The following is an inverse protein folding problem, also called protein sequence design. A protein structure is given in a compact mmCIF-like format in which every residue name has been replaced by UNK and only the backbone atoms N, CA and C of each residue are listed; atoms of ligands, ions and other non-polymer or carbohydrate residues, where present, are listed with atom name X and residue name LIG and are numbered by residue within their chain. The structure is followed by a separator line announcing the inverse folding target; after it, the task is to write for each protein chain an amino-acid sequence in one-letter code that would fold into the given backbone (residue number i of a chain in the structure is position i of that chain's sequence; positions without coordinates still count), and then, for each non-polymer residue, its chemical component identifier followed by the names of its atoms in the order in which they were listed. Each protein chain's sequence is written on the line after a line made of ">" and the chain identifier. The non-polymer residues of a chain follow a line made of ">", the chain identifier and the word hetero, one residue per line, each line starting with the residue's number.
data_IF_334833741710
#
_entry.id   IF_334833741710
#
_cell.length_a   1.000
_cell.length_b   1.000
_cell.length_c   1.000
_cell.angle_alpha   90.00
_cell.angle_beta   90.00
_cell.angle_gamma   90.00
#
_symmetry.space_group_name_H-M   'P 1'
#
loop_
_entity.id
_entity.type
_entity.pdbx_description
1 polymer ?
#
# COMPACT_ATOMS: atom_id res chain seq x y z
N UNK A 1 35.31 28.73 45.03
CA UNK A 1 34.73 27.65 44.84
C UNK A 1 33.92 28.12 44.00
N UNK A 2 33.20 27.92 42.80
CA UNK A 2 31.80 28.61 41.83
C UNK A 2 31.27 27.46 41.56
N UNK A 3 29.88 27.77 42.24
CA UNK A 3 28.88 26.41 41.05
C UNK A 3 28.61 27.05 40.38
N UNK A 4 28.69 26.29 39.15
CA UNK A 4 28.24 25.85 37.92
C UNK A 4 27.28 25.88 38.04
N UNK A 5 25.68 26.58 38.19
CA UNK A 5 24.73 26.39 38.29
C UNK A 5 24.16 25.82 36.71
N UNK A 6 23.55 24.36 36.81
CA UNK A 6 23.35 24.19 35.19
C UNK A 6 21.73 25.04 35.08
N UNK A 7 21.93 25.78 34.13
CA UNK A 7 20.45 25.84 33.12
C UNK A 7 20.11 24.78 32.78
N UNK A 8 19.70 23.71 33.37
CA UNK A 8 18.55 22.28 32.69
C UNK A 8 17.41 23.24 32.79
N UNK A 9 16.78 24.05 31.63
CA UNK A 9 15.04 24.31 31.24
C UNK A 9 15.36 23.47 29.72
N UNK A 10 14.72 22.21 29.23
CA UNK A 10 14.72 22.07 28.25
C UNK A 10 13.01 22.51 27.66
N UNK A 11 13.89 23.43 26.65
CA UNK A 11 12.37 24.55 26.08
C UNK A 11 11.22 23.50 26.07
N UNK A 12 11.01 22.61 25.55
CA UNK A 12 10.15 21.71 24.91
C UNK A 12 9.06 21.59 27.02
N UNK A 13 9.32 21.24 27.22
CA UNK A 13 8.80 20.86 28.52
C UNK A 13 7.63 22.17 29.21
N UNK A 14 8.22 23.37 28.68
CA UNK A 14 7.04 24.43 29.08
C UNK A 14 6.09 24.84 28.04
N UNK A 15 6.12 23.65 26.63
CA UNK A 15 5.16 24.04 26.15
C UNK A 15 3.82 23.55 26.15
N UNK A 16 2.56 24.17 26.20
CA UNK A 16 1.31 23.30 26.06
C UNK A 16 1.44 21.94 25.34
N UNK A 17 0.58 20.82 25.97
CA UNK A 17 0.88 20.00 25.17
C UNK A 17 0.53 19.53 23.71
N UNK A 18 -1.19 20.08 23.49
CA UNK A 18 -1.41 20.33 21.92
C UNK A 18 -0.22 21.29 20.75
N UNK A 19 0.82 22.04 21.58
CA UNK A 19 2.07 22.74 20.90
C UNK A 19 2.95 21.73 20.76
N UNK A 20 2.87 20.98 21.58
CA UNK A 20 4.27 20.05 21.59
C UNK A 20 3.40 18.51 20.65
N UNK A 21 2.83 18.01 20.24
CA UNK A 21 1.84 17.28 20.15
C UNK A 21 2.18 17.78 18.37
N UNK A 22 1.65 18.75 18.18
CA UNK A 22 1.47 19.99 17.12
C UNK A 22 3.48 19.59 16.29
N UNK A 23 4.09 19.85 17.22
CA UNK A 23 5.53 19.96 16.73
C UNK A 23 5.92 18.20 16.48
N UNK A 24 5.60 17.28 17.39
CA UNK A 24 5.91 16.36 17.23
C UNK A 24 5.37 15.61 15.47
N UNK A 25 4.41 15.81 15.16
CA UNK A 25 3.53 15.82 14.15
C UNK A 25 4.15 16.21 12.73
N UNK A 26 4.94 17.24 12.94
CA UNK A 26 6.20 17.65 11.80
C UNK A 26 8.11 16.13 12.14
N UNK A 27 7.92 15.70 12.91
CA UNK A 27 8.56 14.94 12.96
C UNK A 27 8.78 13.87 12.39
N UNK A 28 9.83 13.24 11.67
CA UNK A 28 10.19 11.77 10.82
C UNK A 28 10.15 10.81 11.73
N UNK A 29 8.80 10.02 11.31
CA UNK A 29 8.46 8.81 12.04
C UNK A 29 9.04 8.08 13.16
N UNK A 30 10.58 7.60 12.16
CA UNK A 30 11.66 7.15 13.09
C UNK A 30 11.93 8.19 14.25
N UNK A 31 11.91 9.34 14.27
CA UNK A 31 12.29 10.04 15.49
C UNK A 31 11.28 9.31 16.78
N UNK A 32 10.12 9.48 16.88
CA UNK A 32 8.90 8.58 17.42
C UNK A 32 9.74 7.42 18.34
N UNK A 33 10.47 6.58 17.66
CA UNK A 33 10.38 4.96 18.09
C UNK A 33 11.77 5.35 19.04
N UNK A 34 12.50 6.57 18.83
CA UNK A 34 13.83 7.55 19.87
C UNK A 34 13.48 7.84 21.12
N UNK A 35 12.08 8.31 20.26
CA UNK A 35 11.46 9.46 21.78
C UNK A 35 10.66 9.16 23.05
N UNK A 36 9.96 7.62 22.13
CA UNK A 36 9.10 6.80 23.53
C UNK A 36 9.83 6.50 24.24
N UNK A 37 11.61 6.00 24.13
CA UNK A 37 12.76 5.59 25.04
C UNK A 37 13.39 6.94 26.26
N UNK A 38 13.05 8.01 25.77
CA UNK A 38 13.75 9.17 26.24
C UNK A 38 13.10 9.44 27.43
N UNK A 39 11.87 9.48 28.11
CA UNK A 39 10.85 9.75 29.15
C UNK A 39 9.98 9.08 28.92
N UNK A 40 8.70 8.54 30.21
CA UNK A 40 7.47 8.30 30.44
C UNK A 40 6.60 9.47 29.43
N UNK A 41 6.74 10.63 29.94
CA UNK A 41 5.70 11.59 29.03
C UNK A 41 5.96 11.75 27.67
N UNK A 42 6.97 11.24 27.12
CA UNK A 42 6.83 11.23 25.86
C UNK A 42 6.18 10.26 25.18
N UNK A 43 6.90 8.46 26.18
CA UNK A 43 6.23 7.69 25.56
C UNK A 43 4.87 7.73 25.89
N UNK A 44 4.23 8.58 27.22
CA UNK A 44 2.85 8.33 27.12
C UNK A 44 2.14 9.17 26.18
N UNK A 45 2.72 10.58 25.78
CA UNK A 45 2.10 11.50 24.53
C UNK A 45 2.05 10.79 23.50
N UNK A 46 3.01 10.38 23.02
CA UNK A 46 2.67 9.75 21.85
C UNK A 46 2.30 8.20 21.66
N UNK A 47 1.94 7.77 22.80
CA UNK A 47 0.70 6.94 22.88
C UNK A 47 -0.85 7.45 22.92
N UNK A 48 -0.68 8.59 23.06
CA UNK A 48 -2.04 9.01 23.37
C UNK A 48 -3.24 8.87 21.99
N UNK A 49 -4.90 8.50 22.16
CA UNK A 49 -5.71 8.29 21.63
C UNK A 49 -5.40 9.99 20.60
N UNK A 50 -5.12 11.08 21.44
CA UNK A 50 -5.15 12.01 20.52
C UNK A 50 -4.16 11.96 19.42
N UNK A 51 -2.77 11.99 20.04
CA UNK A 51 -2.06 11.81 19.08
C UNK A 51 -1.57 10.96 18.05
N UNK A 52 -2.44 9.80 18.44
CA UNK A 52 -2.79 8.73 17.31
C UNK A 52 -3.37 9.44 15.97
N UNK A 53 -4.75 9.97 16.86
CA UNK A 53 -5.62 10.65 15.60
C UNK A 53 -4.86 11.87 15.21
N UNK A 54 -4.26 12.09 15.30
CA UNK A 54 -3.67 13.39 14.57
C UNK A 54 -2.05 12.83 13.72
N UNK A 55 -1.32 11.90 13.84
CA UNK A 55 -0.55 11.16 13.21
C UNK A 55 -1.42 10.25 12.18
N UNK A 56 -2.44 9.91 12.38
CA UNK A 56 -3.06 9.08 11.39
C UNK A 56 -3.60 9.96 9.91
N UNK A 57 -3.78 11.29 10.45
CA UNK A 57 -3.81 12.41 9.35
C UNK A 57 -2.68 12.79 8.85
N UNK A 58 -1.37 12.74 9.26
CA UNK A 58 0.05 12.38 9.14
C UNK A 58 0.20 12.13 7.31
N UNK A 59 0.23 12.47 6.26
CA UNK A 59 0.45 12.43 5.31
C UNK A 59 0.87 11.01 4.85
N UNK A 60 0.64 10.00 3.60
CA UNK A 60 0.81 8.73 3.65
C UNK A 60 1.89 8.84 3.01
N UNK A 61 2.94 7.83 2.68
CA UNK A 61 4.04 7.68 2.57
C UNK A 61 4.23 6.74 1.03
N UNK A 62 5.01 7.06 0.07
CA UNK A 62 5.22 6.39 -1.25
C UNK A 62 6.56 5.39 -0.96
N UNK A 63 6.14 4.28 -1.29
CA UNK A 63 7.47 3.52 -0.87
C UNK A 63 8.25 2.68 -1.92
N UNK A 64 9.40 2.58 -2.60
CA UNK A 64 10.29 1.74 -3.87
C UNK A 64 10.98 0.99 -2.92
N UNK A 65 10.41 -0.44 -3.54
CA UNK A 65 11.22 -1.48 -3.20
C UNK A 65 12.06 -2.01 -4.22
N UNK A 66 13.47 -2.43 -3.63
CA UNK A 66 14.37 -3.24 -3.74
C UNK A 66 14.03 -4.82 -3.95
N UNK A 67 14.31 -5.67 -4.83
CA UNK A 67 13.69 -7.23 -4.79
C UNK A 67 15.01 -8.16 -4.20
N UNK A 68 15.95 -7.08 -3.64
CA UNK A 68 17.27 -7.48 -3.14
C UNK A 68 17.20 -6.69 -1.81
N UNK A 69 17.24 -7.42 -0.53
CA UNK A 69 17.34 -6.27 0.67
C UNK A 69 18.35 -5.69 1.08
N UNK A 70 19.40 -6.50 0.03
CA UNK A 70 20.67 -5.74 1.11
C UNK A 70 20.84 -4.20 -0.01
N UNK A 71 20.01 -4.16 -1.20
CA UNK A 71 20.31 -2.73 -1.51
C UNK A 71 19.04 -2.12 -0.78
N UNK A 72 19.21 -0.77 -0.89
CA UNK A 72 18.57 0.22 -0.08
C UNK A 72 17.18 0.48 -1.08
N UNK A 73 16.07 0.40 0.06
CA UNK A 73 14.73 0.94 -0.93
C UNK A 73 14.39 2.35 -0.74
N UNK A 74 13.36 3.15 -0.97
CA UNK A 74 13.64 4.37 -1.12
C UNK A 74 12.13 4.27 -0.17
N UNK A 75 11.87 5.41 0.72
CA UNK A 75 10.81 6.06 0.83
C UNK A 75 10.66 7.90 0.63
N UNK A 76 9.37 7.66 0.07
CA UNK A 76 8.83 9.52 -0.41
C UNK A 76 8.07 9.73 0.46
N UNK A 77 8.55 10.83 1.75
CA UNK A 77 7.47 11.84 2.35
C UNK A 77 6.54 12.81 1.68
N UNK A 78 5.39 13.14 1.58
CA UNK A 78 4.50 14.04 1.31
C UNK A 78 4.48 14.95 2.07
N UNK A 79 4.85 14.79 3.31
CA UNK A 79 4.51 15.88 4.20
C UNK A 79 5.79 16.77 4.09
N UNK A 80 7.56 16.06 4.10
CA UNK A 80 8.77 16.91 3.82
C UNK A 80 9.01 17.34 2.30
N UNK A 81 8.27 16.66 1.89
CA UNK A 81 8.94 16.74 0.09
C UNK A 81 10.13 16.36 -0.17
N UNK A 82 10.80 15.37 0.76
CA UNK A 82 12.06 14.24 0.48
C UNK A 82 11.87 13.10 0.35
N UNK A 83 13.11 12.81 -0.38
CA UNK A 83 13.56 11.44 -0.34
C UNK A 83 14.56 10.46 0.29
N UNK A 84 14.08 9.65 0.92
CA UNK A 84 14.96 8.56 1.90
C UNK A 84 15.50 7.74 2.21
N UNK A 85 15.94 6.86 1.93
CA UNK A 85 16.37 5.54 1.80
C UNK A 85 16.25 4.80 3.39
N UNK A 86 15.71 3.32 3.39
CA UNK A 86 14.64 2.30 4.20
C UNK A 86 15.71 1.44 3.89
N UNK A 87 16.11 0.45 4.83
CA UNK A 87 16.94 -0.79 4.48
C UNK A 87 16.05 -1.47 5.44
N UNK A 88 16.19 -2.89 4.43
CA UNK A 88 15.43 -4.11 4.53
C UNK A 88 16.22 -5.08 5.16
N UNK A 89 17.33 -5.05 4.89
CA UNK A 89 18.59 -6.05 5.25
C UNK A 89 18.23 -6.96 6.45
N UNK A 90 17.22 -6.61 7.36
CA UNK A 90 16.64 -7.28 8.62
C UNK A 90 15.74 -8.67 7.94
N UNK A 91 15.37 -8.49 6.63
CA UNK A 91 14.40 -9.67 6.41
C UNK A 91 15.33 -10.81 5.81
N UNK A 92 15.91 -11.74 6.23
CA UNK A 92 16.75 -12.90 6.53
C UNK A 92 17.09 -13.68 5.14
N UNK A 93 16.27 -13.30 4.65
CA UNK A 93 15.98 -13.95 3.26
C UNK A 93 16.86 -12.62 2.13
N UNK A 94 17.30 -13.36 1.50
CA UNK A 94 18.31 -12.05 0.69
C UNK A 94 18.26 -11.93 -0.82
N UNK A 95 17.58 -12.65 -1.71
CA UNK A 95 17.24 -13.42 -2.69
C UNK A 95 16.14 -13.35 -3.34
N UNK A 96 15.24 -12.64 -3.93
CA UNK A 96 13.68 -12.34 -4.82
C UNK A 96 12.68 -12.10 -4.27
N UNK A 97 12.89 -11.26 -2.93
CA UNK A 97 11.65 -10.96 -2.42
C UNK A 97 10.16 -10.21 -3.34
N UNK A 98 9.37 -10.59 -3.31
CA UNK A 98 8.35 -9.63 -3.62
C UNK A 98 7.53 -9.03 -2.78
N UNK A 99 7.37 -7.81 -2.93
CA UNK A 99 6.30 -6.99 -2.29
C UNK A 99 4.45 -6.78 -2.85
N UNK A 100 3.94 -7.41 -1.83
CA UNK A 100 2.74 -7.04 -2.30
C UNK A 100 1.55 -6.45 -1.57
N UNK A 101 1.60 -5.82 -0.92
CA UNK A 101 1.10 -4.96 -0.11
C UNK A 101 1.37 -4.17 0.88
N UNK A 102 0.85 -3.45 1.90
CA UNK A 102 0.80 -2.67 2.89
C UNK A 102 -0.20 -2.11 3.70
N UNK A 103 0.09 -2.22 4.84
CA UNK A 103 -1.07 -1.78 5.67
C UNK A 103 -1.03 -1.12 7.11
N UNK A 104 -1.24 -0.07 7.63
CA UNK A 104 -0.70 0.72 9.09
C UNK A 104 0.58 0.52 9.24
N UNK A 105 1.58 0.94 8.23
CA UNK A 105 2.78 1.03 8.85
C UNK A 105 3.66 -0.42 8.18
N UNK A 106 3.26 -1.53 7.86
CA UNK A 106 3.52 -2.68 7.44
C UNK A 106 3.55 -2.98 6.28
N UNK A 107 4.46 -4.11 5.68
CA UNK A 107 4.85 -4.58 4.50
C UNK A 107 4.47 -6.56 4.62
N UNK A 108 3.42 -6.24 3.53
CA UNK A 108 3.05 -7.82 3.18
C UNK A 108 4.25 -8.03 1.91
N UNK A 109 5.45 -9.25 2.60
CA UNK A 109 6.09 -9.76 1.70
C UNK A 109 5.74 -11.26 1.16
N UNK A 110 6.30 -11.66 0.25
CA UNK A 110 6.33 -12.93 -0.14
C UNK A 110 7.74 -13.44 -0.54
N UNK A 111 7.86 -14.77 -0.46
CA UNK A 111 9.45 -15.03 -0.69
C UNK A 111 9.11 -16.54 -1.33
N UNK A 112 9.40 -16.51 -2.63
CA UNK A 112 9.35 -18.06 -3.96
C UNK A 112 10.18 -18.85 -3.22
N UNK A 113 9.62 -20.16 -3.17
CA UNK A 113 10.41 -21.19 -3.24
C UNK A 113 11.35 -21.33 -4.04
N UNK A 114 12.58 -21.47 -4.14
CA UNK A 114 13.57 -21.70 -4.61
C UNK A 114 14.21 -23.28 -5.49
N UNK A 115 12.88 -24.05 -5.47
CA UNK A 115 12.96 -25.37 -5.54
C UNK A 115 12.44 -25.45 -6.91
N UNK A 116 13.23 -25.76 -7.71
CA UNK A 116 13.26 -25.79 -9.26
C UNK A 116 12.26 -26.88 -9.73
N UNK A 117 12.18 -28.26 -8.83
CA UNK A 117 11.27 -29.41 -9.04
C UNK A 117 10.20 -29.50 -7.76
N UNK A 118 9.90 -28.19 -6.78
CA UNK A 118 8.56 -28.68 -6.54
C UNK A 118 7.87 -27.08 -5.98
N UNK A 119 6.22 -27.44 -6.67
CA UNK A 119 5.87 -26.11 -6.75
C UNK A 119 5.39 -25.86 -5.62
N UNK A 120 6.14 -25.51 -4.46
CA UNK A 120 5.52 -25.02 -3.12
C UNK A 120 5.60 -23.52 -3.33
N UNK A 121 4.48 -23.55 -2.36
CA UNK A 121 3.76 -21.95 -1.91
C UNK A 121 4.71 -21.67 -1.16
N UNK A 122 4.92 -19.75 -1.48
CA UNK A 122 5.66 -19.14 -1.59
C UNK A 122 5.16 -18.80 0.27
N UNK A 123 6.64 -18.89 1.09
CA UNK A 123 6.36 -18.34 2.34
C UNK A 123 5.89 -16.35 2.08
N UNK A 124 5.08 -16.29 3.30
CA UNK A 124 4.38 -15.75 3.42
C UNK A 124 5.11 -14.38 5.03
N UNK A 125 5.27 -13.36 4.68
CA UNK A 125 5.95 -12.39 5.70
C UNK A 125 5.58 -11.16 5.68
N UNK A 126 4.86 -10.89 7.08
CA UNK A 126 4.59 -9.27 7.28
C UNK A 126 5.79 -8.42 7.96
N UNK A 127 5.86 -7.96 8.07
CA UNK A 127 7.34 -6.90 8.02
C UNK A 127 6.75 -5.36 8.79
N UNK A 128 7.74 -4.75 10.02
CA UNK A 128 7.47 -3.60 10.09
C UNK A 128 8.80 -2.76 10.05
N UNK A 129 9.03 -2.32 8.94
CA UNK A 129 10.42 -1.39 8.41
C UNK A 129 11.25 -0.26 9.30
N UNK A 130 10.08 0.12 10.40
CA UNK A 130 10.48 1.06 11.25
C UNK A 130 11.07 0.55 12.17
N UNK A 131 10.65 -0.95 12.98
CA UNK A 131 10.89 -1.56 13.98
C UNK A 131 12.17 -2.53 13.33
N UNK A 132 12.16 -2.75 12.31
CA UNK A 132 13.15 -3.79 11.53
C UNK A 132 12.80 -5.10 12.25
N UNK A 133 11.78 -5.50 12.46
CA UNK A 133 11.24 -6.83 12.30
C UNK A 133 9.78 -7.37 11.41
N UNK A 134 10.29 -8.70 11.13
CA UNK A 134 9.85 -9.40 10.64
C UNK A 134 9.05 -10.56 10.60
N UNK A 135 7.22 -11.21 10.94
CA UNK A 135 7.07 -12.45 11.25
C UNK A 135 6.71 -13.17 10.06
N UNK A 136 7.06 -14.54 10.33
CA UNK A 136 7.15 -15.61 9.42
C UNK A 136 5.35 -15.91 9.64
N UNK A 137 4.78 -15.94 8.71
CA UNK A 137 2.83 -16.36 8.76
C UNK A 137 3.01 -17.47 8.79
N UNK A 138 2.23 -18.66 9.11
CA UNK A 138 2.15 -19.78 9.92
C UNK A 138 1.78 -20.04 7.96
N UNK A 139 1.46 -21.30 7.74
CA UNK A 139 1.23 -22.29 6.57
C UNK A 139 -0.26 -21.86 6.85
N UNK A 140 -0.86 -21.59 5.52
CA UNK A 140 -2.53 -21.64 4.91
C UNK A 140 -3.21 -22.71 5.10
N UNK A 141 -4.23 -23.24 5.45
CA UNK A 141 -4.94 -24.08 5.60
C UNK A 141 -5.69 -24.85 4.57
N UNK A 142 -6.46 -24.33 3.95
CA UNK A 142 -6.75 -25.06 2.39
C UNK A 142 -6.07 -24.46 1.08
N UNK A 143 -5.62 -23.10 1.07
CA UNK A 143 -5.00 -22.68 -0.61
C UNK A 143 -3.75 -23.44 -0.87
N UNK A 144 -4.09 -24.03 -2.00
CA UNK A 144 -3.00 -24.90 -2.53
C UNK A 144 -2.32 -23.89 -3.86
N UNK A 145 -2.93 -23.70 -4.20
CA UNK A 145 -2.37 -22.57 -5.38
C UNK A 145 -2.85 -20.46 -5.56
N UNK A 146 -1.92 -19.90 -4.75
CA UNK A 146 -2.38 -18.74 -4.42
C UNK A 146 -2.21 -17.70 -5.70
N UNK A 147 -3.67 -17.24 -5.92
CA UNK A 147 -3.98 -16.29 -7.21
C UNK A 147 -3.49 -14.79 -7.33
N UNK A 148 -3.81 -14.06 -5.94
CA UNK A 148 -3.25 -13.19 -5.24
C UNK A 148 -3.22 -12.82 -3.86
N UNK A 149 -3.22 -11.94 -3.10
CA UNK A 149 -2.69 -11.47 -1.97
C UNK A 149 -2.70 -10.12 -1.23
N UNK A 150 -2.78 -9.52 0.22
CA UNK A 150 -3.25 -8.21 0.33
C UNK A 150 -3.11 -8.21 1.97
N UNK A 151 -2.39 -7.29 2.33
CA UNK A 151 -2.57 -7.01 4.07
C UNK A 151 -3.43 -5.78 3.96
N UNK A 152 -3.70 -6.00 5.15
CA UNK A 152 -5.11 -5.16 5.50
C UNK A 152 -5.36 -4.56 6.87
N UNK A 153 -5.56 -3.35 6.98
CA UNK A 153 -5.66 -3.02 8.90
C UNK A 153 -7.09 -4.36 9.51
N UNK A 154 -6.29 -4.28 10.89
CA UNK A 154 -8.01 -5.13 11.65
C UNK A 154 -8.52 -4.26 11.84
N UNK A 155 -9.89 -4.78 11.46
CA UNK A 155 -11.22 -3.42 11.23
C UNK A 155 -11.35 -2.29 12.67
N UNK A 156 -12.13 -3.10 13.31
CA UNK A 156 -12.28 -1.85 14.70
C UNK A 156 -11.07 -1.92 15.35
N UNK A 157 -10.03 -2.71 15.41
CA UNK A 157 -9.29 -2.71 16.42
C UNK A 157 -8.02 -2.46 16.31
N UNK A 158 -7.00 -1.46 16.47
CA UNK A 158 -6.15 -0.86 16.40
C UNK A 158 -4.94 -1.96 16.40
N UNK A 159 -4.35 -2.59 17.11
CA UNK A 159 -3.60 -3.32 17.14
C UNK A 159 -2.87 -4.47 16.85
N UNK A 160 -4.06 -4.95 15.76
CA UNK A 160 -3.50 -6.28 14.75
C UNK A 160 -3.74 -4.99 12.80
N UNK A 161 -3.52 -7.09 12.24
CA UNK A 161 -3.65 -6.28 11.05
C UNK A 161 -4.25 -7.95 10.18
N UNK A 162 -4.75 -7.74 9.19
CA UNK A 162 -5.30 -9.32 8.56
C UNK A 162 -4.46 -9.47 7.48
N UNK A 163 -4.12 -10.45 6.78
CA UNK A 163 -3.52 -10.95 5.71
C UNK A 163 -4.17 -11.68 4.88
N UNK A 164 -5.12 -11.49 3.75
CA UNK A 164 -6.06 -12.05 2.52
C UNK A 164 -5.26 -12.57 1.78
N UNK A 165 -5.66 -13.92 1.45
CA UNK A 165 -5.13 -14.81 0.19
C UNK A 165 -6.28 -15.38 -0.44
N UNK A 166 -6.79 -14.71 -1.81
CA UNK A 166 -7.72 -16.09 -3.21
C UNK A 166 -6.59 -16.68 -3.82
N UNK A 167 -7.04 -18.09 -3.42
CA UNK A 167 -6.24 -19.08 -4.04
C UNK A 167 -7.50 -20.14 -4.83
N UNK A 168 -7.10 -21.23 -5.32
CA UNK A 168 -7.73 -22.38 -5.46
C UNK A 168 -7.43 -23.66 -3.93
N UNK A 169 -8.38 -24.22 -3.86
CA UNK A 169 -8.69 -25.12 -2.44
C UNK A 169 -7.97 -26.21 -3.60
N UNK A 170 -7.50 -27.48 -2.42
CA UNK A 170 -7.32 -28.83 -3.44
C UNK A 170 -8.78 -29.26 -3.94
N UNK A 171 -9.99 -28.73 -3.92
CA UNK A 171 -10.80 -29.21 -4.45
C UNK A 171 -11.10 -28.30 -5.96
N UNK A 172 -10.24 -27.76 -6.27
CA UNK A 172 -10.28 -26.76 -7.49
C UNK A 172 -11.48 -25.29 -6.84
N UNK A 173 -11.74 -25.57 -5.93
CA UNK A 173 -12.32 -24.06 -5.91
C UNK A 173 -11.67 -23.00 -5.32
N UNK A 174 -12.13 -21.52 -5.70
CA UNK A 174 -11.70 -20.37 -5.69
C UNK A 174 -11.77 -20.10 -4.07
N UNK A 175 -11.19 -19.88 -3.16
CA UNK A 175 -11.74 -19.30 -1.31
C UNK A 175 -10.76 -18.11 -1.27
N UNK A 176 -10.91 -17.55 -0.28
CA UNK A 176 -10.46 -16.51 0.20
C UNK A 176 -10.24 -17.22 1.83
N UNK A 177 -8.73 -17.16 1.58
CA UNK A 177 -8.37 -17.38 3.11
C UNK A 177 -7.81 -15.84 3.88
N UNK A 178 -7.76 -15.48 5.20
CA UNK A 178 -8.19 -14.70 6.10
C UNK A 178 -6.88 -15.30 7.01
N UNK A 179 -5.73 -14.46 7.52
CA UNK A 179 -5.04 -14.69 8.83
C UNK A 179 -5.32 -13.54 9.42
N UNK A 180 -5.49 -13.89 10.71
CA UNK A 180 -5.81 -12.44 11.57
C UNK A 180 -4.55 -12.46 12.62
N UNK A 181 -3.85 -11.56 12.79
CA UNK A 181 -2.75 -11.33 13.70
C UNK A 181 -3.05 -11.42 15.18
N UNK A 182 -3.99 -11.77 15.55
CA UNK A 182 -4.59 -11.46 16.85
C UNK A 182 -5.10 -13.07 17.51
N UNK A 183 -5.10 -14.02 16.49
CA UNK A 183 -5.65 -15.34 17.09
C UNK A 183 -4.64 -16.13 16.38
N UNK A 184 -3.58 -15.49 15.71
CA UNK A 184 -2.69 -15.77 14.78
C UNK A 184 -2.85 -17.09 14.00
N UNK A 185 -4.17 -16.98 13.35
CA UNK A 185 -4.83 -18.37 12.54
C UNK A 185 -5.55 -17.95 11.49
N UNK A 186 -5.17 -18.68 10.31
CA UNK A 186 -5.86 -18.89 9.23
C UNK A 186 -7.36 -19.17 9.07
N UNK A 187 -8.35 -18.44 8.37
CA UNK A 187 -10.09 -19.10 8.38
C UNK A 187 -9.96 -19.35 7.13
N UNK A 188 -10.96 -19.82 6.83
CA UNK A 188 -11.94 -19.86 5.41
C UNK A 188 -12.65 -18.60 5.23
N UNK A 189 -12.77 -17.50 4.47
CA UNK A 189 -13.38 -16.24 4.97
C UNK A 189 -14.43 -16.54 3.71
N UNK A 190 -14.27 -16.87 2.77
CA UNK A 190 -15.49 -17.56 1.56
C UNK A 190 -15.25 -18.55 0.33
N UNK A 191 -15.93 -18.24 -0.34
CA UNK A 191 -15.93 -19.03 -1.62
C UNK A 191 -16.44 -18.26 -2.86
N UNK A 192 -15.26 -17.98 -3.66
CA UNK A 192 -15.74 -17.33 -5.10
C UNK A 192 -16.54 -18.17 -5.88
N UNK A 193 -17.63 -18.24 -6.29
CA UNK A 193 -18.00 -18.48 -7.51
C UNK A 193 -17.63 -18.88 -8.97
N UNK A 194 -17.33 -20.34 -9.01
CA UNK A 194 -16.26 -20.27 -10.38
C UNK A 194 -16.95 -19.57 -11.57
N UNK A 195 -18.15 -19.72 -11.95
CA UNK A 195 -19.26 -18.95 -12.82
C UNK A 195 -17.82 -17.87 -13.49
N UNK A 196 -17.08 -17.09 -12.38
CA UNK A 196 -16.78 -15.13 -12.63
C UNK A 196 -15.56 -15.78 -13.98
N UNK A 197 -14.55 -16.76 -13.90
CA UNK A 197 -13.40 -17.28 -15.18
C UNK A 197 -12.60 -15.58 -14.67
N UNK A 198 -12.50 -15.66 -13.16
CA UNK A 198 -11.43 -15.14 -13.13
C UNK A 198 -9.88 -15.06 -13.20
N UNK A 199 -9.44 -13.85 -13.88
CA UNK A 199 -7.68 -14.02 -13.64
C UNK A 199 -7.58 -13.10 -12.70
N UNK A 200 -7.13 -13.61 -12.14
CA UNK A 200 -6.93 -12.91 -10.79
C UNK A 200 -4.86 -12.29 -10.87
N UNK A 201 -4.54 -11.40 -10.96
CA UNK A 201 -2.93 -11.32 -10.39
C UNK A 201 -3.39 -9.99 -9.63
N UNK A 202 -2.06 -10.05 -9.19
CA UNK A 202 -1.86 -9.26 -8.18
C UNK A 202 -2.33 -7.39 -8.16
N UNK A 203 -1.84 -7.23 -9.40
CA UNK A 203 -2.17 -6.24 -9.73
C UNK A 203 -3.65 -5.34 -10.39
N UNK A 204 -4.49 -6.64 -9.94
CA UNK A 204 -5.75 -6.80 -11.05
C UNK A 204 -6.91 -6.51 -9.41
N UNK A 205 -6.65 -6.59 -8.60
CA UNK A 205 -7.11 -7.21 -7.19
C UNK A 205 -6.73 -6.16 -5.85
N UNK A 206 -7.60 -5.91 -5.38
CA UNK A 206 -7.16 -5.24 -4.01
C UNK A 206 -8.80 -5.29 -2.95
N UNK A 207 -8.23 -5.01 -1.92
CA UNK A 207 -9.70 -5.28 -0.92
C UNK A 207 -10.10 -3.72 -0.39
N UNK A 208 -11.29 -3.59 -0.15
CA UNK A 208 -11.61 -2.08 0.17
C UNK A 208 -13.20 -2.15 0.98
N UNK A 209 -13.40 -1.31 2.04
CA UNK A 209 -14.47 -1.24 2.88
C UNK A 209 -15.62 -2.82 2.80
N UNK A 210 -14.80 -4.00 3.09
CA UNK A 210 -15.38 -5.60 3.48
C UNK A 210 -15.60 -6.13 2.07
N UNK A 211 -15.16 -5.04 0.33
CA UNK A 211 -15.13 -5.98 -0.85
C UNK A 211 -14.01 -6.10 -1.01
N UNK A 212 -13.78 -7.14 -1.98
CA UNK A 212 -13.08 -7.78 -2.68
C UNK A 212 -13.33 -7.06 -3.85
N UNK A 213 -12.60 -6.37 -4.62
CA UNK A 213 -12.68 -5.14 -5.76
C UNK A 213 -11.28 -6.43 -7.00
N UNK A 214 -11.89 -6.83 -8.09
CA UNK A 214 -11.16 -7.64 -8.70
C UNK A 214 -11.82 -7.63 -10.21
N UNK A 215 -11.02 -7.35 -11.47
CA UNK A 215 -11.17 -7.61 -12.86
C UNK A 215 -11.02 -8.97 -13.35
N UNK A 216 -11.91 -9.14 -14.51
CA UNK A 216 -12.28 -10.19 -15.06
C UNK A 216 -11.23 -10.52 -16.05
N UNK A 217 -11.16 -12.24 -16.41
CA UNK A 217 -10.26 -12.57 -17.30
C UNK A 217 -10.74 -12.18 -18.86
N UNK A 218 -12.00 -11.56 -19.13
CA UNK A 218 -12.53 -11.73 -20.25
C UNK A 218 -12.16 -10.23 -20.54
N UNK A 219 -11.61 -9.26 -19.91
CA UNK A 219 -11.97 -7.62 -20.36
C UNK A 219 -13.15 -7.66 -20.08
N UNK A 220 -12.84 -6.18 -19.54
CA UNK A 220 -13.98 -5.32 -19.41
C UNK A 220 -15.37 -4.95 -18.51
N UNK A 221 -15.08 -6.05 -17.93
CA UNK A 221 -15.67 -6.15 -15.81
C UNK A 221 -15.32 -6.00 -14.63
N UNK A 222 -15.64 -5.71 -13.72
CA UNK A 222 -15.13 -5.93 -12.52
C UNK A 222 -16.26 -6.86 -11.50
N UNK A 223 -15.40 -7.30 -10.85
CA UNK A 223 -16.44 -7.82 -9.48
C UNK A 223 -15.86 -7.45 -8.93
N UNK A 224 -16.90 -7.47 -7.83
CA UNK A 224 -17.30 -6.84 -6.11
C UNK A 224 -18.08 -7.92 -5.72
N UNK A 225 -16.78 -8.75 -4.38
CA UNK A 225 -17.43 -9.32 -3.49
C UNK A 225 -16.73 -9.19 -2.17
N UNK A 226 -18.60 -8.98 -1.29
CA UNK A 226 -18.35 -8.93 0.06
C UNK A 226 -18.10 -10.04 0.59
N UNK A 227 -17.33 -10.37 1.30
CA UNK A 227 -16.74 -11.21 1.78
C UNK A 227 -18.15 -11.81 2.74
N UNK A 228 -18.33 -10.58 3.80
CA UNK A 228 -19.09 -10.77 5.26
C UNK A 228 -20.39 -11.59 4.69
N UNK A 229 -21.35 -11.35 3.53
CA UNK A 229 -22.70 -11.80 2.82
C UNK A 229 -22.41 -12.55 1.50
N UNK A 230 -21.15 -12.96 2.19
CA UNK A 230 -20.83 -13.52 0.48
C UNK A 230 -21.65 -13.37 -1.22
N UNK A 231 -21.75 -12.11 -1.03
CA UNK A 231 -22.53 -10.92 -2.32
C UNK A 231 -22.01 -10.89 -3.28
N UNK A 232 -21.77 -10.94 -4.53
CA UNK A 232 -21.10 -10.66 -6.02
C UNK A 232 -22.10 -9.94 -6.77
N UNK A 233 -21.38 -8.96 -6.96
CA UNK A 233 -22.32 -7.62 -8.20
C UNK A 233 -20.95 -7.55 -9.01
N UNK A 234 -21.61 -7.88 -10.30
CA UNK A 234 -20.55 -7.36 -12.02
C UNK A 234 -20.79 -6.20 -12.10
N UNK A 235 -19.48 -5.30 -12.13
CA UNK A 235 -20.05 -4.15 -12.44
C UNK A 235 -19.00 -4.01 -14.14
N UNK A 236 -19.78 -3.34 -15.37
CA UNK A 236 -18.74 -3.11 -16.43
C UNK A 236 -18.14 -2.08 -16.17
N UNK A 237 -16.24 -2.30 -16.83
CA UNK A 237 -15.54 -1.26 -16.88
C UNK A 237 -15.41 -0.09 -17.68
N UNK A 238 -15.30 0.65 -17.67
CA UNK A 238 -15.25 1.78 -19.01
C UNK A 238 -13.75 0.92 -19.92
N UNK A 239 -13.55 1.27 -21.53
CA UNK A 239 -13.01 0.93 -22.36
C UNK A 239 -11.68 1.49 -21.55
N UNK A 240 -10.69 1.06 -21.86
CA UNK A 240 -9.13 1.22 -21.69
C UNK A 240 -8.30 0.14 -21.99
N UNK A 241 -7.34 0.82 -22.42
CA UNK A 241 -5.86 0.06 -22.73
C UNK A 241 -5.16 -0.14 -21.19
N UNK A 242 -4.23 -0.79 -21.07
CA UNK A 242 -3.83 -1.23 -19.63
C UNK A 242 -4.68 -0.76 -17.80
N UNK A 243 -5.88 -1.21 -18.14
CA UNK A 243 -7.05 -0.82 -17.24
C UNK A 243 -5.82 -1.30 -15.69
N UNK A 244 -5.94 -0.72 -14.51
CA UNK A 244 -5.38 -0.91 -13.18
C UNK A 244 -6.84 -0.45 -12.20
N UNK A 245 -6.61 -1.06 -11.33
CA UNK A 245 -7.54 -0.64 -10.18
C UNK A 245 -6.71 0.19 -8.74
N UNK A 246 -6.92 1.11 -8.60
CA UNK A 246 -6.64 1.89 -7.50
C UNK A 246 -7.38 2.08 -6.45
N UNK A 247 -6.97 1.76 -5.03
CA UNK A 247 -7.24 2.22 -3.95
C UNK A 247 -6.66 3.59 -3.03
N UNK A 248 -7.82 4.66 -2.71
CA UNK A 248 -7.39 5.82 -1.72
C UNK A 248 -8.13 6.20 -1.01
N UNK A 249 -7.55 6.12 0.22
CA UNK A 249 -8.68 6.82 1.78
C UNK A 249 -10.12 6.15 0.98
N UNK A 250 -9.76 4.85 1.07
CA UNK A 250 -11.25 3.49 0.80
C UNK A 250 -12.20 4.17 -0.41
N UNK A 251 -11.65 4.88 -1.20
CA UNK A 251 -12.49 5.21 -2.85
C UNK A 251 -11.46 4.71 -3.62
N UNK A 252 -12.29 4.13 -4.66
CA UNK A 252 -11.92 3.16 -5.55
C UNK A 252 -12.15 3.69 -7.06
N UNK A 253 -10.80 3.69 -7.77
CA UNK A 253 -10.63 4.40 -9.11
C UNK A 253 -10.02 3.58 -10.05
N UNK A 254 -10.18 3.40 -11.32
CA UNK A 254 -9.61 2.99 -12.34
C UNK A 254 -8.84 3.73 -13.01
N UNK A 255 -7.83 3.30 -13.34
CA UNK A 255 -6.57 4.17 -14.55
C UNK A 255 -6.79 3.25 -15.30
N UNK A 256 -6.82 4.01 -16.58
CA UNK A 256 -6.20 3.01 -18.33
C UNK A 256 -5.81 4.17 -18.83
N UNK A 257 -5.07 3.68 -19.71
CA UNK A 257 -4.55 4.56 -20.77
C UNK A 257 -5.67 4.63 -22.28
N UNK A 258 -4.96 5.13 -22.94
CA UNK A 258 -6.05 5.19 -24.68
C UNK A 258 -4.81 4.81 -24.91
N UNK A 259 -4.50 3.84 -26.33
CA UNK A 259 -3.48 3.62 -27.26
C UNK A 259 -4.39 4.05 -29.07
N UNK A 260 -3.12 4.67 -29.73
CA UNK A 260 -3.23 4.48 -31.22
C UNK A 260 -2.04 3.78 -31.75
N UNK A 261 -2.09 2.78 -32.09
CA UNK A 261 -0.77 1.97 -32.74
C UNK A 261 -0.14 1.94 -32.33
N UNK A 262 -0.23 1.67 -30.80
CA UNK A 262 0.84 0.93 -29.98
C UNK A 262 1.75 1.80 -28.77
N UNK A 263 0.77 2.94 -29.31
CA UNK A 263 1.64 4.49 -28.76
C UNK A 263 0.64 5.05 -27.91
N UNK A 264 0.81 5.28 -26.34
CA UNK A 264 0.26 6.02 -25.82
C UNK A 264 -0.35 7.48 -25.98
N UNK A 265 -1.20 7.55 -26.11
CA UNK A 265 -2.23 8.80 -26.21
C UNK A 265 -2.75 9.63 -25.00
N UNK A 266 -2.54 9.13 -23.73
CA UNK A 266 -3.35 9.45 -22.45
C UNK A 266 -3.30 8.51 -21.36
N UNK A 267 -3.08 9.08 -20.82
CA UNK A 267 -4.06 8.20 -19.11
C UNK A 267 -5.24 9.01 -18.83
N UNK A 268 -6.39 8.18 -18.57
CA UNK A 268 -7.42 8.53 -17.98
C UNK A 268 -8.17 7.90 -16.74
N UNK A 269 -8.60 8.70 -15.94
CA UNK A 269 -9.07 8.09 -14.22
C UNK A 269 -10.42 8.48 -14.27
N UNK A 270 -10.32 7.12 -13.42
CA UNK A 270 -12.48 6.97 -13.10
C UNK A 270 -12.14 6.63 -11.53
N UNK A 271 -13.43 7.48 -11.40
CA UNK A 271 -13.70 7.21 -9.77
C UNK A 271 -15.06 5.99 -10.04
N UNK A 272 -15.23 4.81 -8.84
CA UNK A 272 -16.46 3.87 -8.72
C UNK A 272 -17.66 4.75 -7.58
N UNK A 273 -18.60 5.26 -8.01
CA UNK A 273 -19.54 5.93 -7.68
C UNK A 273 -20.46 4.90 -7.25
N UNK A 274 -21.15 4.44 -6.18
CA UNK A 274 -22.79 4.21 -5.96
C UNK A 274 -23.77 4.64 -5.59
N UNK A 275 -24.33 4.79 -6.90
CA UNK A 275 -25.82 5.43 -6.71
C UNK A 275 -26.81 5.44 -6.05
N UNK A 276 -27.66 6.35 -5.83
CA UNK A 276 -29.13 6.12 -5.39
C UNK A 276 -29.81 4.65 -6.26
N UNK A 277 -29.47 3.57 -5.76
CA UNK A 277 -30.26 2.22 -6.00
C UNK A 277 -29.19 1.19 -5.90
N UNK A 278 -27.68 1.12 -5.55
CA UNK A 278 -27.36 0.62 -5.02
C UNK A 278 -26.53 -0.25 -6.24
N UNK A 279 -26.42 0.41 -7.46
CA UNK A 279 -25.76 0.38 -8.55
C UNK A 279 -24.51 1.15 -8.57
N UNK A 280 -23.34 0.21 -8.98
CA UNK A 280 -21.73 1.01 -9.27
C UNK A 280 -22.02 1.56 -10.81
N UNK A 281 -21.45 2.85 -10.70
CA UNK A 281 -21.15 3.23 -11.81
C UNK A 281 -19.47 4.08 -11.77
N UNK A 282 -19.17 4.06 -12.83
CA UNK A 282 -17.60 4.84 -13.11
C UNK A 282 -17.51 6.10 -13.43
N UNK A 283 -17.43 6.84 -12.80
CA UNK A 283 -17.35 8.59 -13.13
C UNK A 283 -15.82 8.95 -13.73
N UNK A 284 -16.02 9.94 -14.89
CA UNK A 284 -14.43 10.28 -15.27
C UNK A 284 -13.99 11.30 -14.50
N UNK A 285 -13.29 11.45 -13.63
CA UNK A 285 -12.57 12.12 -12.95
C UNK A 285 -11.81 12.94 -13.65
N UNK A 286 -10.73 12.77 -14.20
CA UNK A 286 -10.03 13.64 -15.13
C UNK A 286 -8.83 12.65 -16.28
N UNK A 287 -8.08 13.70 -17.13
CA UNK A 287 -7.39 12.88 -17.60
C UNK A 287 -5.95 13.51 -17.39
N UNK A 288 -4.75 13.07 -17.51
CA UNK A 288 -3.18 13.49 -17.55
C UNK A 288 -3.29 14.54 -18.77
N UNK A 289 -2.34 15.28 -18.53
CA UNK A 289 -2.48 16.38 -19.22
C UNK A 289 -1.20 16.51 -20.28
N UNK A 290 -1.31 16.91 -21.95
CA UNK A 290 -0.62 15.82 -22.95
C UNK A 290 0.75 16.60 -22.79
N UNK A 291 1.20 17.57 -21.78
CA UNK A 291 2.61 17.53 -21.70
C UNK A 291 2.96 16.24 -20.73
N UNK A 292 2.39 16.20 -19.70
CA UNK A 292 2.48 15.48 -18.52
C UNK A 292 2.99 13.93 -19.68
N UNK A 293 1.91 13.80 -19.70
CA UNK A 293 1.99 12.48 -20.80
C UNK A 293 2.91 12.34 -22.12
N UNK A 294 3.61 13.52 -22.72
CA UNK A 294 4.71 13.41 -24.03
C UNK A 294 5.84 13.26 -22.82
N UNK A 295 6.16 14.03 -21.95
CA UNK A 295 7.34 13.29 -20.85
C UNK A 295 7.47 12.27 -20.32
N UNK A 296 6.25 12.06 -19.54
CA UNK A 296 6.20 10.64 -19.49
C UNK A 296 6.36 9.00 -20.23
N UNK A 297 5.56 9.47 -22.29
CA UNK A 297 6.47 8.50 -23.44
C UNK A 297 8.00 9.08 -23.56
N UNK A 298 8.63 9.79 -22.93
CA UNK A 298 9.99 10.05 -23.38
C UNK A 298 11.08 8.98 -22.52
N UNK A 299 10.41 9.30 -21.45
CA UNK A 299 10.63 8.36 -20.10
C UNK A 299 10.59 7.44 -20.37
N UNK A 300 9.56 6.70 -21.29
CA UNK A 300 8.94 5.28 -21.22
C UNK A 300 9.66 4.12 -22.17
N UNK A 301 9.82 3.42 -22.18
CA UNK A 301 10.64 1.91 -23.53
C UNK A 301 9.49 1.33 -23.99
N UNK A 302 8.12 1.12 -23.47
CA UNK A 302 6.86 0.32 -24.08
C UNK A 302 5.97 0.48 -23.67
N UNK A 303 5.80 2.11 -23.25
CA UNK A 303 4.62 2.83 -23.23
C UNK A 303 3.52 2.12 -22.11
N UNK A 304 4.48 1.50 -20.90
CA UNK A 304 3.75 0.85 -20.07
C UNK A 304 4.03 1.83 -18.50
N UNK A 305 3.01 1.72 -17.64
CA UNK A 305 3.19 2.79 -16.37
C UNK A 305 2.64 1.55 -15.53
N UNK A 306 3.57 1.88 -14.44
CA UNK A 306 3.22 1.72 -12.83
C UNK A 306 1.99 2.86 -11.94
N UNK A 307 1.12 2.38 -11.54
CA UNK A 307 0.60 3.33 -11.17
C UNK A 307 -0.24 2.64 -9.15
N UNK A 308 -0.02 4.00 -8.62
CA UNK A 308 -0.71 3.25 -6.81
C UNK A 308 -0.78 4.38 -6.25
N UNK A 309 -2.17 4.04 -5.16
CA UNK A 309 -3.04 5.02 -4.48
C UNK A 309 -2.36 5.54 -3.46
N UNK A 310 -2.24 6.50 -2.70
CA UNK A 310 -1.66 6.84 -1.72
C UNK A 310 -2.10 7.86 -0.72
N UNK A 311 -2.81 7.52 0.43
CA UNK A 311 -3.67 8.46 0.80
C UNK A 311 -5.08 9.26 -0.34
N UNK A 312 -4.72 10.71 -0.83
CA UNK A 312 -5.50 11.27 -1.88
C UNK A 312 -4.99 11.43 -3.12
N UNK A 313 -4.13 10.72 -3.25
CA UNK A 313 -3.17 10.65 -4.45
C UNK A 313 -3.07 9.66 -5.13
N UNK A 314 -2.99 9.94 -6.30
CA UNK A 314 -2.81 8.74 -7.30
C UNK A 314 -1.15 9.22 -8.01
N UNK A 315 -0.32 8.30 -8.13
CA UNK A 315 1.02 8.02 -8.50
C UNK A 315 1.29 7.45 -9.71
N UNK A 316 1.90 7.45 -10.71
CA UNK A 316 2.36 7.20 -12.09
C UNK A 316 3.43 7.30 -12.34
N UNK A 317 3.89 6.37 -12.56
CA UNK A 317 5.49 5.84 -12.80
C UNK A 317 5.83 4.93 -13.83
N UNK A 318 6.57 5.97 -15.09
CA UNK A 318 6.56 4.76 -16.70
C UNK A 318 7.69 3.56 -16.44
N UNK A 319 7.61 3.09 -16.98
CA UNK A 319 8.54 1.48 -16.40
C UNK A 319 9.70 2.16 -16.68
N UNK A 320 10.21 1.47 -15.93
CA UNK A 320 11.85 1.55 -16.11
C UNK A 320 12.20 3.35 -15.41
N UNK A 321 11.38 4.26 -15.53
CA UNK A 321 11.54 5.83 -15.14
C UNK A 321 12.01 5.84 -13.62
N UNK A 322 12.55 6.87 -13.45
CA UNK A 322 12.86 7.50 -12.43
C UNK A 322 12.00 8.82 -11.49
N UNK A 323 11.25 9.40 -12.73
CA UNK A 323 10.05 10.03 -12.28
C UNK A 323 8.78 9.68 -12.24
N UNK A 324 8.03 10.64 -11.36
CA UNK A 324 6.87 10.27 -10.96
C UNK A 324 6.30 11.40 -10.79
N UNK A 325 5.09 11.07 -11.33
CA UNK A 325 4.34 12.32 -11.29
C UNK A 325 2.84 11.85 -10.68
N UNK A 326 2.36 13.02 -9.89
CA UNK A 326 1.10 12.68 -8.82
C UNK A 326 -0.12 13.78 -9.50
N UNK A 327 -0.94 12.91 -9.36
CA UNK A 327 -2.50 13.67 -9.38
C UNK A 327 -2.98 13.12 -8.16
N UNK A 328 -3.20 15.08 -7.66
CA UNK A 328 -4.16 14.98 -6.00
C UNK A 328 -5.29 14.82 -6.29
N UNK A 329 -5.94 14.02 -6.10
CA UNK A 329 -7.50 13.88 -5.94
C UNK A 329 -8.32 15.33 -5.44
N UNK A 330 -8.08 16.00 -4.40
CA UNK A 330 -8.58 17.04 -4.24
C UNK A 330 -8.48 18.20 -4.61
N UNK A 331 -7.39 18.61 -5.36
CA UNK A 331 -7.24 19.52 -5.92
C UNK A 331 -7.42 19.73 -7.44
N UNK A 332 -7.64 18.23 -7.64
CA UNK A 332 -7.72 18.11 -9.35
C UNK A 332 -6.37 18.26 -9.96
N UNK A 333 -4.82 18.09 -9.73
CA UNK A 333 -4.08 19.13 -10.05
C UNK A 333 -2.76 17.82 -10.23
N UNK A 334 -1.60 17.90 -11.10
CA UNK A 334 -0.62 17.15 -11.86
C UNK A 334 0.36 18.11 -11.35
N UNK A 335 1.46 17.26 -9.85
CA UNK A 335 2.79 17.58 -10.07
C UNK A 335 3.46 16.67 -9.99
N UNK A 336 4.78 16.70 -10.81
CA UNK A 336 6.25 15.71 -10.63
C UNK A 336 6.58 15.46 -9.12
N UNK A 337 7.10 14.72 -8.62
CA UNK A 337 7.82 14.73 -7.10
C UNK A 337 9.01 15.04 -7.76
N UNK A 338 10.30 15.41 -6.96
CA UNK A 338 11.49 15.44 -6.86
C UNK A 338 12.10 14.20 -7.15
N UNK A 339 13.35 14.19 -8.06
CA UNK A 339 14.35 13.67 -9.12
C UNK A 339 14.26 12.57 -7.81
N UNK A 340 14.92 11.47 -7.98
CA UNK A 340 15.28 9.99 -7.45
C UNK A 340 16.77 10.09 -6.98
N UNK A 341 17.13 9.99 -6.07
CA UNK A 341 18.76 10.31 -5.50
C UNK A 341 19.01 9.36 -6.68
N UNK A 342 20.28 9.48 -7.07
CA UNK A 342 21.14 8.63 -7.85
C UNK A 342 21.26 7.05 -7.26
N UNK A 343 21.46 6.60 -8.67
CA UNK A 343 21.40 5.14 -8.32
C UNK A 343 20.80 3.49 -8.14
N UNK A 344 19.36 4.64 -8.14
CA UNK A 344 17.42 3.88 -7.68
C UNK A 344 16.88 3.54 -9.21
N UNK A 345 17.26 2.57 -9.96
CA UNK A 345 16.83 2.56 -11.35
C UNK A 345 15.59 1.20 -11.24
N UNK A 346 16.04 0.26 -10.83
CA UNK A 346 15.41 -0.78 -10.84
C UNK A 346 14.30 -1.34 -9.56
N UNK A 347 13.69 -0.71 -8.97
CA UNK A 347 12.70 -0.49 -7.90
C UNK A 347 11.61 -0.51 -8.37
N UNK A 348 10.51 -1.73 -7.31
CA UNK A 348 9.18 -1.91 -8.08
C UNK A 348 8.56 -0.41 -6.56
N UNK A 349 7.66 0.14 -7.68
CA UNK A 349 6.80 1.06 -6.75
C UNK A 349 5.85 0.29 -5.70
N UNK A 350 5.14 0.88 -4.35
CA UNK A 350 4.40 0.57 -3.63
C UNK A 350 4.30 1.33 -2.79
N UNK A 351 2.31 1.85 -2.80
CA UNK A 351 1.89 2.41 -1.77
C UNK A 351 2.52 1.84 -0.09
N UNK A 352 2.58 2.96 0.40
CA UNK A 352 2.81 2.86 2.11
C UNK A 352 1.64 3.82 2.87
N UNK A 353 0.16 3.44 3.14
CA UNK A 353 0.06 4.38 4.26
C UNK A 353 0.77 4.20 5.53
N UNK A 354 1.42 4.86 6.01
CA UNK A 354 2.08 5.20 6.58
C UNK A 354 1.33 6.02 8.50
N UNK A 355 0.16 4.70 8.23
CA UNK A 355 -0.66 5.30 9.71
C UNK A 355 0.15 4.25 10.73
N UNK A 356 0.90 5.19 11.70
CA UNK A 356 1.56 4.05 12.69
C UNK A 356 0.67 3.89 13.58
N UNK A 357 0.94 2.29 14.00
CA UNK A 357 0.35 1.28 14.58
C UNK A 357 0.61 2.01 16.12
N UNK A 358 0.38 2.76 16.95
CA UNK A 358 0.99 3.02 18.30
C UNK A 358 0.86 2.31 19.20
N UNK A 359 0.49 1.02 19.23
CA UNK A 359 0.47 -0.06 20.30
C UNK A 359 0.64 -1.79 19.51
N UNK A 360 0.81 -1.50 18.31
CA UNK A 360 1.43 -3.08 18.09
C UNK A 360 2.46 -3.14 18.93
N UNK A 361 2.40 -4.04 19.94
CA UNK A 361 3.55 -4.79 20.80
C UNK A 361 3.49 -6.09 19.93
N UNK A 362 4.44 -6.05 19.29
CA UNK A 362 5.05 -7.01 18.24
C UNK A 362 6.44 -7.65 18.99
#
# INVERSE_FOLDING_TARGET
>A
MGELRMFRKTMLSDLPEHLTERIMEFLPVECFFRFRTVCHTWNTLLSSEHFNSIARNNQPNLIFCSSNTQLPSLIYSFSSNTWRTISLSFVADNKGINFRGSASGLLLLDIPSRHWFCYTLPILYVCNPLRKTCVRLPAMVCVSSIMAKTILPAGNNTNGYDVMIVGRSSSDSVIVEVYNSMTESWKVAGTIPDELNLVIRNENMFFCKGCLFCMTSSGGRMMVYNIEHGRTVIVAIPVADWARLVCCKSRVFMVGATEENHNLKGIIMWELVLKEGKDYLWQEMGRMPGSVCDDFKRSSRFNWFECAGVGDKICFRAHESVEVVVYDINTNSWNWLPQFPAGFRYMSMRCLPLETMPNANF
#
